data_IF_288695581605
#
_entry.id   IF_288695581605
#
_cell.length_a   1.000
_cell.length_b   1.000
_cell.length_c   1.000
_cell.angle_alpha   90.00
_cell.angle_beta   90.00
_cell.angle_gamma   90.00
#
_symmetry.space_group_name_H-M   'P 1'
#
loop_
_entity.id
_entity.type
_entity.pdbx_description
1 polymer ?
#
# COMPACT_ATOMS: atom_id res chain seq x y z
N UNK A 1 -4.11 -21.06 -33.98
CA UNK A 1 -3.64 -19.60 -34.69
C UNK A 1 -3.46 -20.71 -36.06
N UNK A 2 -3.75 -19.35 -36.87
CA UNK A 2 -3.92 -19.50 -38.40
C UNK A 2 -2.07 -18.84 -38.75
N UNK A 3 -1.71 -19.33 -39.36
CA UNK A 3 -0.33 -18.92 -39.85
C UNK A 3 -0.72 -17.72 -40.85
N UNK A 4 0.06 -16.60 -40.43
CA UNK A 4 -0.34 -15.26 -41.27
C UNK A 4 0.02 -15.71 -42.83
N UNK A 5 -0.65 -15.16 -43.95
CA UNK A 5 -0.40 -15.44 -45.87
C UNK A 5 1.22 -14.94 -45.58
N UNK A 6 1.89 -14.02 -45.63
CA UNK A 6 3.37 -13.84 -45.37
C UNK A 6 3.95 -14.72 -45.02
N UNK A 7 3.70 -15.55 -44.01
CA UNK A 7 4.91 -16.20 -43.26
C UNK A 7 4.48 -17.91 -43.94
N UNK A 8 3.07 -18.04 -44.91
CA UNK A 8 3.11 -19.14 -45.68
C UNK A 8 4.09 -18.95 -46.65
N UNK A 9 4.22 -17.18 -47.42
CA UNK A 9 4.87 -17.40 -48.92
C UNK A 9 6.10 -17.50 -48.72
N UNK A 10 6.76 -17.22 -47.40
CA UNK A 10 8.18 -16.91 -46.74
C UNK A 10 9.05 -18.46 -46.92
N UNK A 11 7.60 -19.33 -46.38
CA UNK A 11 8.24 -20.60 -45.97
C UNK A 11 7.94 -21.39 -47.52
N UNK A 12 7.08 -21.45 -48.35
CA UNK A 12 7.19 -21.59 -49.68
C UNK A 12 8.28 -21.29 -50.55
N UNK A 13 8.93 -20.18 -50.37
CA UNK A 13 10.03 -19.68 -51.24
C UNK A 13 11.07 -20.55 -50.48
N UNK A 14 11.50 -20.60 -49.23
CA UNK A 14 12.26 -21.82 -48.47
C UNK A 14 12.59 -22.98 -48.97
N UNK A 15 11.45 -23.50 -49.09
CA UNK A 15 11.06 -24.89 -49.96
C UNK A 15 11.43 -24.96 -51.15
N UNK A 16 10.57 -23.93 -51.87
CA UNK A 16 11.05 -24.18 -53.40
C UNK A 16 12.56 -23.80 -53.65
N UNK A 17 13.11 -23.05 -52.63
CA UNK A 17 14.57 -23.00 -52.94
C UNK A 17 15.24 -23.93 -52.62
N UNK A 18 14.71 -24.88 -51.17
CA UNK A 18 16.31 -25.54 -51.14
C UNK A 18 15.60 -27.42 -51.77
N UNK A 19 14.23 -27.35 -52.64
CA UNK A 19 14.35 -28.32 -53.06
C UNK A 19 15.24 -27.76 -54.84
N UNK A 20 15.18 -26.82 -54.96
CA UNK A 20 15.92 -26.35 -56.30
C UNK A 20 17.13 -26.32 -55.97
N UNK A 21 18.02 -26.04 -55.03
CA UNK A 21 19.60 -25.85 -54.57
C UNK A 21 19.99 -27.47 -54.14
N UNK A 22 19.00 -28.14 -53.61
CA UNK A 22 19.89 -29.37 -52.28
C UNK A 22 19.34 -30.47 -52.62
N UNK A 23 18.25 -30.68 -53.83
CA UNK A 23 17.72 -31.75 -54.43
C UNK A 23 18.53 -32.26 -55.51
N UNK A 24 19.69 -33.03 -55.34
CA UNK A 24 20.54 -33.38 -56.36
C UNK A 24 19.92 -34.62 -57.34
N UNK A 25 18.93 -35.26 -56.47
CA UNK A 25 18.06 -36.43 -57.76
C UNK A 25 17.45 -35.94 -58.29
N UNK A 26 16.04 -34.91 -57.71
CA UNK A 26 15.78 -33.88 -58.74
C UNK A 26 15.85 -33.43 -60.14
N UNK A 27 17.13 -32.37 -59.94
CA UNK A 27 17.70 -31.81 -60.55
C UNK A 27 18.47 -33.15 -61.38
N UNK A 28 19.30 -34.21 -61.30
CA UNK A 28 19.61 -35.17 -62.29
C UNK A 28 18.32 -35.49 -63.14
N UNK A 29 16.91 -35.90 -62.63
CA UNK A 29 15.48 -36.07 -63.39
C UNK A 29 16.03 -35.43 -64.57
N UNK A 30 15.50 -33.91 -63.77
CA UNK A 30 15.31 -32.61 -65.07
C UNK A 30 16.40 -32.41 -65.70
N UNK A 31 17.98 -32.98 -65.83
CA UNK A 31 18.84 -32.84 -66.94
C UNK A 31 18.95 -33.76 -67.37
N UNK A 32 17.97 -35.18 -67.02
CA UNK A 32 18.22 -36.18 -68.27
C UNK A 32 16.51 -35.98 -69.11
N UNK A 33 15.20 -35.27 -68.54
CA UNK A 33 14.25 -34.81 -68.85
C UNK A 33 14.66 -33.44 -70.47
N UNK A 34 15.23 -32.51 -69.45
CA UNK A 34 16.07 -31.54 -70.33
C UNK A 34 16.58 -32.07 -71.70
N UNK A 35 17.56 -33.19 -71.82
CA UNK A 35 18.29 -34.03 -72.54
C UNK A 35 17.51 -35.08 -73.50
N UNK A 36 16.22 -35.18 -73.08
CA UNK A 36 15.75 -35.70 -73.90
C UNK A 36 14.56 -34.77 -74.56
N UNK A 37 13.94 -33.40 -74.27
CA UNK A 37 13.56 -32.81 -75.28
C UNK A 37 14.05 -32.25 -76.14
N UNK A 38 15.87 -31.70 -75.91
CA UNK A 38 16.52 -31.64 -76.90
C UNK A 38 17.42 -32.03 -78.09
N UNK A 39 16.39 -33.60 -78.58
CA UNK A 39 16.90 -34.77 -78.85
C UNK A 39 15.89 -34.66 -80.08
N UNK A 40 15.18 -33.73 -80.52
CA UNK A 40 14.68 -33.13 -81.42
C UNK A 40 15.11 -33.10 -83.11
N UNK A 41 16.24 -32.94 -83.10
CA UNK A 41 16.63 -32.48 -84.50
C UNK A 41 17.47 -33.58 -85.21
N UNK A 42 18.10 -34.63 -84.54
CA UNK A 42 18.62 -35.64 -84.89
C UNK A 42 18.89 -37.36 -84.12
N UNK A 43 17.94 -38.31 -84.51
CA UNK A 43 17.90 -39.29 -83.57
C UNK A 43 18.98 -40.63 -84.12
N UNK A 44 20.61 -39.94 -83.17
CA UNK A 44 21.53 -41.25 -83.22
C UNK A 44 20.93 -42.28 -82.40
N UNK A 45 20.40 -43.67 -82.58
CA UNK A 45 19.66 -44.72 -81.91
C UNK A 45 20.43 -44.91 -80.80
N UNK A 46 22.00 -45.09 -80.86
CA UNK A 46 22.65 -45.29 -79.27
C UNK A 46 22.34 -43.97 -78.52
N UNK A 47 21.93 -42.96 -78.66
CA UNK A 47 21.61 -42.20 -78.07
C UNK A 47 20.23 -42.15 -77.31
N UNK A 48 19.65 -42.41 -78.39
CA UNK A 48 18.29 -42.80 -77.74
C UNK A 48 18.19 -43.65 -76.71
N UNK A 49 18.69 -45.17 -77.04
CA UNK A 49 18.77 -46.16 -75.80
C UNK A 49 19.55 -45.87 -74.47
N UNK A 50 20.70 -44.74 -74.87
CA UNK A 50 21.19 -44.73 -73.78
C UNK A 50 20.43 -43.62 -72.52
N UNK A 51 19.82 -42.71 -73.14
CA UNK A 51 18.90 -41.90 -73.05
C UNK A 51 17.42 -42.91 -72.32
N UNK A 52 17.32 -43.77 -72.78
CA UNK A 52 15.95 -44.74 -72.58
C UNK A 52 16.51 -45.22 -71.05
N UNK A 53 17.53 -45.89 -70.82
CA UNK A 53 18.13 -46.57 -69.80
C UNK A 53 18.79 -45.32 -68.69
N UNK A 54 19.24 -43.95 -68.89
CA UNK A 54 19.50 -42.69 -67.82
C UNK A 54 17.78 -42.75 -67.41
N UNK A 55 16.74 -42.45 -68.12
CA UNK A 55 15.28 -42.02 -67.88
C UNK A 55 14.74 -43.27 -67.09
N UNK A 56 14.91 -44.50 -66.60
CA UNK A 56 14.56 -45.63 -66.14
C UNK A 56 15.23 -46.01 -64.98
N UNK A 57 16.55 -45.03 -64.72
CA UNK A 57 17.76 -45.19 -63.42
C UNK A 57 16.97 -44.71 -63.18
N UNK A 58 17.24 -43.28 -63.31
CA UNK A 58 16.89 -41.85 -62.78
C UNK A 58 14.94 -42.10 -62.20
N UNK A 59 13.97 -42.71 -62.83
CA UNK A 59 12.82 -42.52 -62.23
C UNK A 59 12.80 -43.86 -61.19
N UNK A 60 13.49 -45.06 -61.08
CA UNK A 60 13.39 -45.67 -59.39
C UNK A 60 14.60 -45.09 -58.36
N UNK A 61 15.49 -44.49 -58.99
CA UNK A 61 16.31 -43.15 -58.05
C UNK A 61 15.51 -42.69 -57.34
N UNK A 62 14.25 -41.51 -58.31
CA UNK A 62 13.57 -40.90 -57.95
C UNK A 62 12.25 -41.39 -56.94
N UNK A 63 11.77 -42.63 -57.06
CA UNK A 63 11.17 -42.96 -56.11
C UNK A 63 11.34 -43.99 -54.85
N UNK A 64 12.40 -44.20 -55.18
CA UNK A 64 13.61 -44.67 -53.60
C UNK A 64 13.71 -43.26 -52.73
N UNK A 65 13.83 -42.29 -53.16
CA UNK A 65 13.77 -40.58 -52.90
C UNK A 65 12.53 -40.36 -52.54
N UNK A 66 11.97 -40.42 -53.19
CA UNK A 66 10.26 -39.92 -52.47
C UNK A 66 9.68 -40.83 -51.35
N UNK A 67 10.20 -42.35 -51.05
CA UNK A 67 9.84 -43.11 -50.19
C UNK A 67 10.92 -42.90 -48.84
N UNK A 68 11.83 -42.48 -49.52
CA UNK A 68 12.80 -42.16 -47.80
C UNK A 68 12.54 -40.68 -47.53
N UNK A 69 11.64 -39.70 -48.37
CA UNK A 69 11.70 -38.65 -47.75
C UNK A 69 9.78 -38.83 -47.00
N UNK A 70 9.24 -39.65 -47.25
CA UNK A 70 8.20 -39.67 -46.58
C UNK A 70 8.30 -40.71 -45.44
N UNK A 71 9.62 -41.47 -45.61
CA UNK A 71 9.57 -42.25 -44.16
C UNK A 71 10.25 -41.47 -43.13
N UNK A 72 11.30 -40.43 -43.59
CA UNK A 72 11.92 -39.01 -43.05
C UNK A 72 10.68 -38.44 -42.17
N UNK A 73 9.51 -37.86 -42.90
CA UNK A 73 8.33 -37.26 -42.61
C UNK A 73 7.82 -38.12 -41.44
N UNK A 74 7.58 -39.28 -41.67
CA UNK A 74 6.47 -40.14 -40.32
C UNK A 74 8.00 -40.39 -39.19
N UNK A 75 9.08 -40.24 -39.42
CA UNK A 75 10.40 -40.51 -38.10
C UNK A 75 9.92 -38.75 -37.22
N UNK A 76 10.27 -37.62 -38.17
CA UNK A 76 9.73 -36.69 -38.18
C UNK A 76 8.80 -35.80 -36.99
N UNK A 77 7.24 -36.25 -37.43
CA UNK A 77 6.28 -36.59 -37.02
C UNK A 77 5.95 -36.56 -35.57
N UNK A 78 7.54 -38.12 -35.51
CA UNK A 78 7.70 -38.70 -33.71
C UNK A 78 8.57 -37.93 -33.16
N UNK A 79 9.52 -37.17 -33.31
CA UNK A 79 9.95 -36.43 -32.44
C UNK A 79 9.40 -35.32 -32.29
N UNK A 80 8.84 -35.44 -30.98
CA UNK A 80 8.49 -33.58 -30.01
C UNK A 80 9.71 -32.98 -30.43
N UNK A 81 9.71 -32.27 -31.28
CA UNK A 81 10.52 -30.56 -30.97
C UNK A 81 11.17 -30.35 -29.51
N UNK A 82 11.96 -31.54 -29.17
CA UNK A 82 12.74 -30.81 -27.74
C UNK A 82 12.42 -29.64 -27.55
N UNK A 83 12.88 -28.42 -28.56
CA UNK A 83 12.59 -26.85 -28.30
C UNK A 83 11.28 -26.34 -28.69
N UNK A 84 10.34 -26.93 -28.81
CA UNK A 84 9.08 -26.80 -28.57
C UNK A 84 8.58 -27.00 -27.15
N UNK A 85 8.88 -27.72 -26.54
CA UNK A 85 8.54 -27.96 -25.14
C UNK A 85 8.98 -27.26 -24.29
N UNK A 86 10.46 -27.09 -24.57
CA UNK A 86 11.14 -25.76 -23.51
C UNK A 86 10.43 -24.62 -23.96
N UNK A 87 10.15 -24.09 -24.91
CA UNK A 87 9.58 -22.84 -25.53
C UNK A 87 8.17 -22.29 -24.83
N UNK A 88 7.62 -24.08 -24.48
CA UNK A 88 6.05 -23.73 -23.96
C UNK A 88 6.30 -23.35 -22.59
N UNK A 89 7.31 -24.16 -21.86
CA UNK A 89 7.29 -24.25 -20.39
C UNK A 89 7.79 -22.88 -20.13
N UNK A 90 8.85 -22.39 -20.96
CA UNK A 90 9.13 -20.37 -21.06
C UNK A 90 7.92 -19.86 -21.06
N UNK A 91 7.11 -20.17 -22.22
CA UNK A 91 5.91 -19.16 -22.28
C UNK A 91 4.48 -19.23 -20.97
N UNK A 92 4.76 -20.72 -20.40
CA UNK A 92 4.28 -21.10 -19.16
C UNK A 92 4.57 -20.43 -18.10
N UNK A 93 5.77 -20.19 -17.96
CA UNK A 93 6.99 -19.31 -16.83
C UNK A 93 6.26 -17.73 -17.05
N UNK A 94 6.65 -17.35 -18.04
CA UNK A 94 6.29 -16.12 -18.14
C UNK A 94 5.01 -15.60 -18.47
N UNK A 95 4.03 -16.11 -18.48
CA UNK A 95 2.73 -15.95 -17.89
C UNK A 95 2.05 -16.58 -16.11
N UNK A 96 3.39 -16.76 -15.36
CA UNK A 96 2.94 -17.14 -14.29
C UNK A 96 3.70 -15.83 -13.52
N UNK A 97 4.59 -15.32 -14.01
CA UNK A 97 5.46 -14.09 -13.44
C UNK A 97 4.88 -12.82 -14.16
N UNK A 98 3.84 -13.00 -15.09
CA UNK A 98 2.78 -11.84 -15.69
C UNK A 98 2.02 -11.87 -14.55
N UNK A 99 1.42 -12.65 -13.93
CA UNK A 99 0.05 -12.42 -12.96
C UNK A 99 0.60 -12.28 -12.02
N UNK A 100 1.56 -12.64 -11.32
CA UNK A 100 2.53 -12.16 -9.99
C UNK A 100 2.57 -10.48 -10.13
N UNK A 101 2.91 -10.19 -11.38
CA UNK A 101 3.06 -8.65 -11.19
C UNK A 101 2.26 -7.67 -11.24
N UNK A 102 1.31 -8.63 -12.10
CA UNK A 102 -0.60 -8.06 -12.25
C UNK A 102 -1.24 -7.90 -10.57
N UNK A 103 -0.89 -8.71 -9.66
CA UNK A 103 -1.08 -9.10 -8.55
C UNK A 103 -0.45 -7.61 -7.96
N UNK A 104 1.02 -7.66 -7.77
CA UNK A 104 1.83 -6.26 -7.21
C UNK A 104 1.13 -5.14 -7.79
N UNK A 105 0.92 -5.21 -8.99
CA UNK A 105 0.38 -3.93 -9.33
C UNK A 105 -1.27 -3.39 -9.02
N UNK A 106 -1.99 -4.56 -8.79
CA UNK A 106 -3.19 -3.81 -8.02
C UNK A 106 -3.10 -3.90 -6.56
N UNK A 107 -2.35 -4.64 -5.66
CA UNK A 107 -2.14 -4.31 -4.23
C UNK A 107 -1.50 -2.90 -4.25
N UNK A 108 -0.75 -2.65 -4.92
CA UNK A 108 -0.01 -1.03 -5.01
C UNK A 108 -1.04 0.01 -5.17
N UNK A 109 -1.60 -0.18 -6.26
CA UNK A 109 -2.93 0.59 -7.09
C UNK A 109 -4.21 0.70 -6.11
N UNK A 110 -4.64 -0.30 -5.34
CA UNK A 110 -5.84 -0.40 -5.12
C UNK A 110 -5.50 -0.25 -3.19
N UNK A 111 -4.30 -0.63 -2.50
CA UNK A 111 -3.94 -0.51 -0.98
C UNK A 111 -3.09 0.69 -1.25
N UNK A 112 -2.02 0.42 -1.23
CA UNK A 112 -0.52 1.27 -1.12
C UNK A 112 -0.99 2.74 -1.64
N UNK A 113 -1.67 3.11 -2.77
CA UNK A 113 -1.79 4.35 -3.30
C UNK A 113 -2.80 5.21 -2.75
N UNK A 114 -3.90 4.71 -2.76
CA UNK A 114 -5.07 5.30 -1.87
C UNK A 114 -5.04 5.48 -0.11
N UNK A 115 -3.95 4.68 0.55
CA UNK A 115 -3.36 5.03 1.95
C UNK A 115 -2.36 6.35 1.86
N UNK A 116 -1.67 5.89 0.93
CA UNK A 116 -0.27 7.46 0.54
C UNK A 116 -1.56 8.70 0.25
N UNK A 117 -1.96 8.53 -0.71
CA UNK A 117 -3.09 9.78 -0.70
C UNK A 117 -3.58 10.30 0.90
N UNK A 118 -4.44 9.10 1.13
CA UNK A 118 -4.90 9.40 2.59
C UNK A 118 -4.25 10.24 3.74
N UNK A 119 -2.68 9.58 3.22
CA UNK A 119 -1.69 9.99 4.10
C UNK A 119 -1.26 11.49 3.80
N UNK A 120 -1.06 11.70 2.44
CA UNK A 120 -1.14 13.28 1.87
C UNK A 120 -2.25 14.04 2.36
N UNK A 121 -3.24 13.75 2.12
CA UNK A 121 -4.56 14.40 2.24
C UNK A 121 -4.25 14.26 4.21
N UNK A 122 -3.89 14.12 4.96
CA UNK A 122 -3.72 14.15 6.42
C UNK A 122 -2.61 14.87 6.27
N UNK A 123 -1.62 14.98 6.05
CA UNK A 123 -0.25 15.89 6.17
C UNK A 123 -0.63 17.32 5.36
N UNK A 124 -1.26 17.43 4.42
CA UNK A 124 -1.87 18.26 4.16
C UNK A 124 -2.63 19.12 4.85
N UNK A 125 -3.38 18.39 5.72
CA UNK A 125 -4.52 18.88 6.62
C UNK A 125 -3.87 19.84 8.04
N UNK A 126 -2.77 18.88 8.36
CA UNK A 126 -2.44 19.44 9.30
C UNK A 126 -1.14 20.64 8.99
N UNK A 127 -0.50 20.34 7.89
CA UNK A 127 0.32 21.33 7.49
C UNK A 127 -0.51 22.57 7.23
N UNK A 128 -1.80 22.82 6.46
CA UNK A 128 -2.83 23.97 6.67
C UNK A 128 -3.33 24.43 8.11
N UNK A 129 -3.25 23.25 9.12
CA UNK A 129 -3.43 23.81 10.31
C UNK A 129 -2.36 24.47 11.20
N UNK A 130 -1.19 24.21 10.84
CA UNK A 130 -0.22 24.72 10.91
C UNK A 130 -0.05 25.98 10.59
N UNK A 131 0.01 26.13 8.96
CA UNK A 131 0.05 27.40 8.50
C UNK A 131 -1.46 28.07 8.76
N UNK A 132 -2.04 28.12 9.16
CA UNK A 132 -3.24 28.37 9.74
C UNK A 132 -3.13 29.40 11.39
N UNK A 133 -1.97 28.67 11.85
CA UNK A 133 -1.93 28.83 13.12
C UNK A 133 -0.72 30.44 13.59
N UNK A 134 -0.83 31.07 12.07
CA UNK A 134 0.44 31.77 12.20
C UNK A 134 -0.91 33.06 11.49
N UNK A 135 -1.76 32.67 10.79
CA UNK A 135 -3.01 33.67 10.60
C UNK A 135 -4.05 33.66 11.28
N UNK A 136 -4.56 34.31 12.13
CA UNK A 136 -6.00 34.46 13.25
C UNK A 136 -7.26 34.68 12.32
N UNK A 137 -7.53 33.85 11.67
CA UNK A 137 -8.86 33.40 10.76
C UNK A 137 -9.70 32.18 11.71
N UNK A 138 -9.75 32.14 12.83
CA UNK A 138 -11.47 31.91 13.51
C UNK A 138 -12.27 32.28 12.96
N UNK A 139 -13.63 31.65 12.68
CA UNK A 139 -15.10 32.95 11.91
C UNK A 139 -14.65 33.80 13.37
N UNK A 140 -15.02 35.11 12.99
CA UNK A 140 -15.63 36.91 13.42
C UNK A 140 -16.84 35.71 13.38
N UNK A 141 -17.74 35.48 14.51
CA UNK A 141 -19.04 35.60 14.90
C UNK A 141 -19.22 36.89 15.02
N UNK A 142 -20.25 37.27 13.73
CA UNK A 142 -20.70 38.65 13.71
C UNK A 142 -21.44 38.72 14.94
N UNK A 143 -21.78 39.90 15.27
CA UNK A 143 -22.89 40.28 16.15
C UNK A 143 -24.08 39.76 16.54
N UNK A 144 -24.36 38.89 15.85
CA UNK A 144 -25.93 38.81 14.72
C UNK A 144 -26.31 37.52 15.02
N UNK A 145 -25.61 36.60 15.52
CA UNK A 145 -25.49 35.06 15.99
C UNK A 145 -25.46 34.29 14.56
N UNK A 146 -25.21 34.42 13.47
CA UNK A 146 -24.98 33.77 12.02
C UNK A 146 -23.63 33.47 11.63
N UNK A 147 -22.93 31.71 12.13
CA UNK A 147 -22.05 31.14 11.36
C UNK A 147 -21.96 31.39 9.93
N UNK A 148 -20.96 31.57 9.69
CA UNK A 148 -20.70 31.75 7.85
C UNK A 148 -20.59 30.22 7.39
N UNK A 149 -21.57 29.45 6.87
CA UNK A 149 -21.58 28.54 6.23
C UNK A 149 -20.26 28.68 4.66
N UNK A 150 -19.37 28.47 5.73
CA UNK A 150 -18.08 28.19 4.56
C UNK A 150 -17.50 26.75 4.54
N UNK A 151 -18.10 25.70 4.86
CA UNK A 151 -17.53 24.18 5.16
C UNK A 151 -18.63 23.82 4.68
N UNK A 152 -18.85 23.36 3.28
CA UNK A 152 -19.38 22.24 2.57
C UNK A 152 -18.30 22.10 1.47
N UNK A 153 -17.32 21.29 2.13
CA UNK A 153 -16.63 20.08 1.32
C UNK A 153 -15.57 19.25 2.22
N UNK A 154 -16.29 17.77 2.63
CA UNK A 154 -15.70 16.98 2.90
C UNK A 154 -15.77 16.43 4.23
N UNK A 155 -16.82 15.59 4.47
CA UNK A 155 -16.53 14.93 6.16
C UNK A 155 -15.51 15.09 7.06
N UNK A 156 -15.93 16.26 7.95
CA UNK A 156 -15.74 16.12 9.42
C UNK A 156 -16.10 16.93 10.22
N UNK A 157 -17.69 17.95 9.99
CA UNK A 157 -17.94 18.45 10.64
C UNK A 157 -18.50 18.24 12.03
N UNK A 158 -17.77 18.22 13.17
CA UNK A 158 -18.10 17.66 14.82
C UNK A 158 -19.18 18.61 15.04
N UNK A 159 -20.65 18.11 15.09
CA UNK A 159 -21.85 18.65 15.25
C UNK A 159 -21.85 19.85 16.64
N UNK A 160 -21.37 20.85 16.14
CA UNK A 160 -21.05 22.24 16.98
C UNK A 160 -23.16 22.17 17.86
N UNK A 161 -23.60 21.64 17.31
CA UNK A 161 -25.14 21.77 18.31
C UNK A 161 -25.05 20.47 19.74
N UNK A 162 -23.69 19.60 19.58
CA UNK A 162 -23.88 19.03 21.20
C UNK A 162 -22.73 19.45 21.92
N UNK A 163 -22.33 20.97 21.67
CA UNK A 163 -21.07 21.71 22.51
C UNK A 163 -22.48 22.87 22.81
N UNK A 164 -23.33 22.94 22.55
CA UNK A 164 -24.46 24.08 23.21
C UNK A 164 -25.11 23.48 24.18
N UNK A 165 -25.20 23.52 25.78
CA UNK A 165 -25.86 23.67 26.59
C UNK A 165 -26.77 24.38 27.68
N UNK A 166 -27.63 24.03 27.83
CA UNK A 166 -28.82 25.01 28.39
C UNK A 166 -28.36 25.44 30.28
N UNK A 167 -28.27 26.77 30.58
CA UNK A 167 -28.05 26.80 32.19
C UNK A 167 -28.97 26.14 33.32
N UNK A 168 -29.89 25.52 32.67
CA UNK A 168 -30.77 24.76 33.56
C UNK A 168 -30.43 23.61 33.59
N UNK A 169 -30.27 22.77 32.52
CA UNK A 169 -29.35 21.71 32.70
C UNK A 169 -27.91 21.31 33.27
N UNK A 170 -27.02 22.61 33.19
CA UNK A 170 -25.73 22.79 33.93
C UNK A 170 -26.28 22.77 35.50
N UNK A 171 -27.06 23.39 35.63
CA UNK A 171 -27.74 24.29 37.34
C UNK A 171 -28.41 22.39 38.21
N UNK A 172 -28.97 22.06 36.99
CA UNK A 172 -29.52 20.57 37.39
C UNK A 172 -28.29 19.53 38.06
N UNK A 173 -27.35 19.32 37.04
CA UNK A 173 -26.18 18.21 37.41
C UNK A 173 -25.50 18.96 38.64
N UNK A 174 -25.02 20.11 38.39
CA UNK A 174 -24.28 21.20 39.48
C UNK A 174 -25.16 20.74 40.96
N UNK A 175 -26.43 20.78 40.70
CA UNK A 175 -27.00 20.32 41.80
C UNK A 175 -27.15 19.01 42.42
N UNK A 176 -27.16 17.93 41.25
CA UNK A 176 -27.16 16.37 42.14
C UNK A 176 -25.56 16.34 42.37
N UNK A 177 -24.37 17.06 42.32
CA UNK A 177 -23.20 16.76 42.88
C UNK A 177 -23.13 17.34 43.61
N UNK A 178 -23.84 18.43 44.16
CA UNK A 178 -23.62 18.84 45.83
C UNK A 178 -24.46 18.56 46.53
N UNK A 179 -25.57 17.59 45.88
CA UNK A 179 -26.51 16.78 46.97
C UNK A 179 -25.71 15.05 47.24
N UNK A 180 -24.77 14.46 45.88
CA UNK A 180 -24.15 13.69 45.95
C UNK A 180 -22.64 13.45 47.21
N UNK A 181 -21.99 15.16 47.03
CA UNK A 181 -21.62 15.62 48.17
C UNK A 181 -21.64 15.35 49.54
N UNK A 182 -23.30 16.48 49.70
CA UNK A 182 -23.48 16.22 51.04
C UNK A 182 -24.02 15.26 51.24
N UNK A 183 -24.55 14.14 50.83
CA UNK A 183 -24.86 12.78 51.44
C UNK A 183 -23.56 11.82 51.64
N UNK A 184 -22.45 12.34 51.07
CA UNK A 184 -20.99 11.09 51.40
C UNK A 184 -20.24 11.86 52.48
N UNK A 185 -20.61 12.88 53.64
CA UNK A 185 -19.91 13.88 54.38
C UNK A 185 -20.14 13.91 55.68
N UNK A 186 -21.72 13.27 56.14
CA UNK A 186 -21.70 13.22 57.17
C UNK A 186 -20.72 13.12 58.66
N UNK A 187 -19.73 12.62 58.11
CA UNK A 187 -18.49 12.65 59.01
C UNK A 187 -17.53 14.15 58.76
N UNK A 188 -17.51 14.94 58.44
CA UNK A 188 -16.56 16.15 57.78
C UNK A 188 -17.43 17.93 57.92
N UNK A 189 -17.94 17.96 59.02
CA UNK A 189 -19.12 19.39 59.08
C UNK A 189 -18.44 20.69 58.56
N UNK A 190 -16.79 20.11 58.21
CA UNK A 190 -16.20 21.34 57.60
C UNK A 190 -16.39 21.94 56.33
N UNK A 191 -16.46 20.97 55.17
CA UNK A 191 -16.07 20.78 53.95
C UNK A 191 -17.95 21.73 53.10
N UNK A 192 -19.35 20.76 53.82
CA UNK A 192 -20.30 21.35 53.37
C UNK A 192 -20.74 23.03 52.92
N UNK A 193 -19.78 23.89 53.30
CA UNK A 193 -19.74 25.43 53.07
C UNK A 193 -19.16 25.87 51.24
N UNK A 194 -18.78 24.68 50.69
CA UNK A 194 -18.66 25.28 48.81
C UNK A 194 -19.98 25.51 48.54
N UNK A 195 -20.39 26.90 48.39
CA UNK A 195 -21.13 27.03 47.56
C UNK A 195 -21.18 26.75 45.68
N UNK A 196 -21.04 25.91 45.70
CA UNK A 196 -21.10 25.05 43.98
C UNK A 196 -21.72 25.29 43.18
N UNK A 197 -22.48 25.74 43.33
CA UNK A 197 -23.64 27.06 42.62
C UNK A 197 -23.27 28.24 42.34
N UNK A 198 -22.67 29.25 43.50
CA UNK A 198 -22.05 30.10 43.73
C UNK A 198 -20.95 30.25 42.68
N UNK A 199 -19.83 29.57 42.72
CA UNK A 199 -18.86 28.77 41.91
C UNK A 199 -19.07 28.90 40.22
N UNK A 200 -20.25 28.23 40.14
CA UNK A 200 -20.65 27.89 38.84
C UNK A 200 -21.27 29.55 38.55
N UNK A 201 -21.98 30.04 38.90
CA UNK A 201 -22.14 31.43 38.22
C UNK A 201 -20.84 32.13 37.74
N UNK A 202 -19.84 32.62 38.66
CA UNK A 202 -18.69 32.67 38.89
C UNK A 202 -17.94 31.96 37.41
N UNK A 203 -18.33 31.34 37.30
CA UNK A 203 -17.39 30.31 36.42
C UNK A 203 -18.06 30.43 34.81
N UNK A 204 -19.18 30.60 34.86
CA UNK A 204 -20.26 31.06 33.78
C UNK A 204 -20.33 32.30 33.17
N UNK A 205 -19.54 32.92 34.53
CA UNK A 205 -19.57 34.96 33.82
C UNK A 205 -18.18 35.18 33.31
N UNK A 206 -17.23 34.49 34.04
CA UNK A 206 -15.53 34.46 34.29
C UNK A 206 -15.03 33.96 33.41
N UNK A 207 -15.52 32.25 33.08
CA UNK A 207 -14.75 31.70 32.34
C UNK A 207 -14.18 31.89 31.33
N UNK A 208 -13.30 32.00 30.54
CA UNK A 208 -12.65 31.69 29.28
C UNK A 208 -13.05 30.58 28.20
N UNK A 209 -13.63 29.73 28.94
CA UNK A 209 -13.85 28.48 27.85
C UNK A 209 -15.55 28.34 27.47
N UNK A 210 -16.35 29.76 27.81
CA UNK A 210 -17.74 29.34 27.84
C UNK A 210 -18.08 30.71 27.04
N UNK A 211 -18.63 30.67 26.01
CA UNK A 211 -19.11 31.72 25.11
C UNK A 211 -20.72 31.90 25.17
N UNK A 212 -21.46 32.60 26.29
CA UNK A 212 -22.76 33.26 25.90
C UNK A 212 -23.05 32.91 24.91
N UNK A 213 -24.53 32.28 24.49
CA UNK A 213 -25.00 32.68 23.46
C UNK A 213 -26.49 33.59 23.73
N UNK A 214 -27.27 33.99 22.72
CA UNK A 214 -28.49 34.42 22.88
C UNK A 214 -29.39 33.75 23.77
N UNK A 215 -29.84 34.23 24.98
CA UNK A 215 -30.63 33.70 26.06
C UNK A 215 -29.77 33.14 27.04
N UNK A 216 -30.31 32.29 27.66
CA UNK A 216 -30.03 31.07 28.55
C UNK A 216 -28.60 29.50 28.05
N UNK A 217 -28.27 30.08 26.93
CA UNK A 217 -27.43 28.99 26.35
C UNK A 217 -26.02 29.57 25.94
N UNK A 218 -25.38 28.10 26.48
CA UNK A 218 -23.72 28.54 26.48
C UNK A 218 -23.05 27.33 25.56
N UNK A 219 -21.87 27.79 24.80
CA UNK A 219 -21.04 26.95 23.79
C UNK A 219 -20.03 27.11 24.87
N UNK A 220 -19.84 25.73 24.87
CA UNK A 220 -18.40 25.12 25.26
C UNK A 220 -17.15 25.29 24.35
N UNK A 221 -16.49 26.56 24.22
CA UNK A 221 -15.16 26.65 23.22
C UNK A 221 -13.57 25.64 23.67
N UNK A 222 -13.72 24.66 23.10
CA UNK A 222 -12.61 23.59 23.05
C UNK A 222 -11.61 24.28 22.63
N UNK A 223 -11.03 25.58 22.24
CA UNK A 223 -9.63 26.12 22.19
C UNK A 223 -9.15 26.81 22.90
N UNK A 224 -10.40 27.25 24.24
CA UNK A 224 -9.74 27.76 25.18
C UNK A 224 -10.02 27.20 26.50
N UNK A 225 -10.13 25.94 26.35
CA UNK A 225 -10.25 25.10 26.90
C UNK A 225 -8.70 24.44 26.62
N UNK A 226 -8.47 24.29 25.89
CA UNK A 226 -6.44 23.76 25.38
C UNK A 226 -5.40 24.88 26.20
N UNK A 227 -5.98 26.21 26.14
CA UNK A 227 -5.25 26.77 26.72
C UNK A 227 -4.32 26.87 27.68
N UNK A 228 -4.32 26.14 28.35
CA UNK A 228 -3.54 25.32 29.99
C UNK A 228 -2.58 24.68 29.21
N UNK A 229 -2.81 23.45 28.25
CA UNK A 229 -1.81 22.54 27.64
C UNK A 229 -1.18 23.11 26.93
N UNK A 230 -1.41 24.08 25.95
CA UNK A 230 -0.10 25.01 25.25
C UNK A 230 0.96 25.80 25.68
N UNK A 231 1.09 26.07 27.31
CA UNK A 231 2.36 27.05 27.82
C UNK A 231 3.67 26.19 28.00
N UNK A 232 3.43 24.68 28.57
CA UNK A 232 4.53 23.81 28.80
C UNK A 232 5.12 22.42 27.91
N UNK A 233 4.02 21.54 27.17
CA UNK A 233 4.11 21.11 27.02
C UNK A 233 4.60 20.55 25.08
N UNK A 234 4.27 20.90 24.20
CA UNK A 234 4.00 21.18 22.99
C UNK A 234 3.56 21.96 22.01
N UNK A 235 4.45 22.87 21.94
CA UNK A 235 4.66 24.15 21.14
C UNK A 235 5.62 23.62 19.85
N UNK A 236 4.59 24.43 18.61
CA UNK A 236 5.10 23.88 17.30
C UNK A 236 6.75 24.16 16.78
N UNK A 237 7.74 24.82 17.99
CA UNK A 237 8.72 26.19 17.52
C UNK A 237 9.71 25.55 18.61
N UNK A 238 9.85 24.45 19.27
CA UNK A 238 10.79 23.35 19.62
C UNK A 238 12.12 23.23 19.03
N UNK A 239 13.04 23.88 19.14
CA UNK A 239 14.06 23.70 17.82
C UNK A 239 14.88 22.48 18.25
N UNK A 240 15.98 22.14 17.62
CA UNK A 240 16.72 20.55 17.75
C UNK A 240 17.56 20.50 19.37
N UNK A 241 17.51 21.92 19.20
CA UNK A 241 18.67 21.94 20.69
C UNK A 241 17.49 22.02 22.33
N UNK A 242 16.38 22.78 21.98
CA UNK A 242 15.45 21.58 23.06
C UNK A 242 14.75 20.06 22.98
N UNK A 243 14.73 19.53 22.08
CA UNK A 243 14.83 18.00 22.29
C UNK A 243 15.81 17.49 22.74
N UNK A 244 17.44 17.94 22.60
CA UNK A 244 18.30 17.60 22.81
C UNK A 244 18.62 17.48 24.40
N UNK A 245 17.89 19.19 25.15
CA UNK A 245 17.37 19.39 26.14
C UNK A 245 16.26 18.79 27.34
N UNK A 246 14.99 18.40 26.32
CA UNK A 246 14.30 17.77 26.78
C UNK A 246 14.61 16.26 27.42
N UNK A 247 15.95 15.00 26.05
CA UNK A 247 16.05 14.20 25.82
C UNK A 247 17.16 14.25 27.57
N UNK A 248 18.41 15.63 28.00
CA UNK A 248 18.92 15.12 28.78
C UNK A 248 18.04 15.63 30.46
N UNK A 249 16.92 16.61 30.20
CA UNK A 249 16.05 16.64 31.56
C UNK A 249 15.43 15.36 32.11
N UNK A 250 15.13 14.69 30.67
CA UNK A 250 14.78 12.89 30.88
C UNK A 250 14.90 11.82 31.44
N UNK A 251 16.54 11.83 30.96
CA UNK A 251 17.73 11.06 31.41
C UNK A 251 18.37 11.26 33.22
N UNK A 252 18.37 12.81 33.05
CA UNK A 252 18.25 13.29 34.65
C UNK A 252 17.54 12.66 35.76
N UNK A 253 16.16 12.70 35.16
CA UNK A 253 14.67 12.18 36.11
C UNK A 253 14.92 10.97 35.73
N UNK A 254 15.67 9.94 35.04
CA UNK A 254 15.53 8.47 35.07
C UNK A 254 16.72 8.27 36.10
N UNK A 255 17.71 9.02 36.22
CA UNK A 255 18.81 8.67 37.04
C UNK A 255 18.45 8.66 38.43
N UNK A 256 17.56 10.18 38.62
CA UNK A 256 17.24 10.19 39.74
C UNK A 256 16.03 9.36 40.43
N UNK A 257 15.34 8.51 39.56
CA UNK A 257 14.57 7.67 39.72
C UNK A 257 15.00 5.58 40.21
N UNK A 258 16.51 5.99 38.87
CA UNK A 258 17.02 4.65 39.74
C UNK A 258 17.80 4.87 41.10
N UNK A 259 18.24 6.20 41.36
CA UNK A 259 18.87 6.58 42.72
C UNK A 259 17.68 6.64 43.72
N UNK A 260 16.67 6.96 43.46
CA UNK A 260 15.31 6.33 44.69
C UNK A 260 14.83 5.31 44.66
N UNK A 261 15.23 4.42 43.67
CA UNK A 261 14.97 3.16 43.40
C UNK A 261 15.86 2.27 44.59
N UNK A 262 17.47 2.61 44.47
CA UNK A 262 18.51 1.99 45.27
C UNK A 262 18.32 2.14 46.49
N UNK A 263 17.89 3.41 46.78
CA UNK A 263 17.87 4.19 48.26
C UNK A 263 16.71 3.18 49.07
N UNK A 264 15.10 2.86 47.84
CA UNK A 264 14.21 2.11 48.41
C UNK A 264 14.90 1.10 48.79
N UNK A 265 15.31 0.09 47.68
CA UNK A 265 15.89 -1.04 47.96
C UNK A 265 17.10 -1.22 49.30
N UNK A 266 17.49 -0.66 49.48
CA UNK A 266 18.85 -0.53 50.89
C UNK A 266 17.86 0.15 52.26
N UNK A 267 16.77 0.74 52.44
CA UNK A 267 16.00 1.06 53.00
C UNK A 267 14.74 -0.41 53.49
N UNK A 268 14.58 -1.51 52.21
CA UNK A 268 13.78 -2.61 52.36
C UNK A 268 14.71 -3.41 53.11
N UNK A 269 16.20 -3.47 52.92
CA UNK A 269 16.85 -4.23 52.94
C UNK A 269 17.33 -4.35 54.52
N UNK A 270 17.82 -2.81 54.77
CA UNK A 270 17.81 -2.55 56.49
C UNK A 270 16.79 -2.95 57.45
N UNK A 271 15.36 -2.59 56.88
CA UNK A 271 14.24 -3.07 57.61
C UNK A 271 13.98 -4.96 57.99
N UNK A 272 14.61 -5.48 56.38
CA UNK A 272 14.77 -7.08 56.74
C UNK A 272 15.62 -7.37 57.23
N UNK A 273 17.31 -6.78 57.52
CA UNK A 273 18.10 -7.27 58.50
C UNK A 273 17.30 -6.70 59.56
N UNK A 274 16.83 -6.08 60.17
CA UNK A 274 15.90 -5.19 61.45
C UNK A 274 15.12 -6.38 61.66
N UNK A 275 14.17 -6.75 61.21
CA UNK A 275 12.89 -7.94 61.20
C UNK A 275 13.89 -9.33 61.50
N UNK A 276 15.22 -9.57 60.98
CA UNK A 276 15.58 -10.98 61.35
C UNK A 276 16.12 -11.01 62.73
N UNK A 277 16.88 -9.68 63.37
CA UNK A 277 17.24 -9.64 64.32
C UNK A 277 16.31 -9.11 65.13
N UNK A 278 15.04 -8.85 65.06
CA UNK A 278 14.07 -9.17 65.98
C UNK A 278 13.32 -10.87 66.24
N UNK A 279 13.55 -10.95 64.94
CA UNK A 279 13.26 -12.53 65.10
C UNK A 279 14.19 -13.62 65.97
N UNK A 280 15.45 -13.51 65.73
CA UNK A 280 15.99 -13.98 66.75
C UNK A 280 16.27 -13.51 67.84
N UNK A 281 16.10 -12.54 68.50
CA UNK A 281 15.59 -12.08 69.50
C UNK A 281 14.06 -12.29 70.38
N UNK A 282 12.79 -12.88 69.33
CA UNK A 282 12.18 -13.28 70.08
C UNK A 282 11.76 -15.08 70.04
N UNK A 283 13.17 -16.06 69.53
CA UNK A 283 13.40 -17.01 69.71
C UNK A 283 14.26 -17.18 70.84
#
# INVERSE_FOLDING_TARGET
MSLTFKQQELIDETISTFIHNYDRIAQSYLAVRQSILSLEDSPESHKVKQLQYELVKCKELYTIHIENLLLRKDQISKVPFTHTVDLNEKVSQLQGEKIQLNREIENLTKVQKPLLDDMRVLLKSFNDALDKRTAKKFPILTRNGRVQEQYQTGKSSIDLSQLEFEESELKEVFKEIQERLASRDEQNANISQVKVLGHLNEYLENGRTLKRLEGSKYLYDVSAATGKISDKTIGSNTTVAEYDQMIEDVENSIKELIQSGVETRERWSSNAQKLDLIKEAVQ
#
